data_IF_356554594853
#
_entry.id   IF_356554594853
#
_cell.length_a   1.000
_cell.length_b   1.000
_cell.length_c   1.000
_cell.angle_alpha   90.00
_cell.angle_beta   90.00
_cell.angle_gamma   90.00
#
_symmetry.space_group_name_H-M   'P 1'
#
loop_
_entity.id
_entity.type
_entity.pdbx_description
1 polymer ?
#
# COMPACT_ATOMS: atom_id res chain seq x y z
N UNK A 1 19.08 -24.74 -1.93
CA UNK A 1 18.16 -23.40 -1.91
C UNK A 1 18.90 -22.10 -2.09
N UNK A 2 18.83 -22.22 -3.58
CA UNK A 2 19.34 -20.60 -4.07
C UNK A 2 18.67 -19.60 -4.14
N UNK A 3 19.10 -18.68 -3.20
CA UNK A 3 18.37 -17.35 -3.39
C UNK A 3 18.88 -16.91 -5.17
N UNK A 4 17.93 -16.66 -5.98
CA UNK A 4 18.05 -15.99 -7.50
C UNK A 4 18.81 -14.88 -6.98
N UNK A 5 19.71 -13.84 -6.96
CA UNK A 5 20.58 -12.74 -6.65
C UNK A 5 19.61 -11.39 -7.21
N UNK A 6 18.93 -10.66 -6.73
CA UNK A 6 19.06 -9.12 -7.52
C UNK A 6 19.91 -9.40 -8.55
N UNK A 7 20.59 -8.93 -9.17
CA UNK A 7 21.44 -9.85 -10.34
C UNK A 7 22.45 -8.16 -9.60
N UNK A 8 23.43 -9.32 -8.92
CA UNK A 8 24.59 -8.23 -8.72
C UNK A 8 25.31 -7.01 -8.89
N UNK A 9 24.95 -6.96 -10.99
CA UNK A 9 25.51 -6.26 -11.70
C UNK A 9 24.65 -5.14 -11.60
N UNK A 10 23.23 -4.96 -11.01
CA UNK A 10 22.67 -3.48 -10.96
C UNK A 10 23.04 -2.89 -9.40
N UNK A 11 23.30 -3.58 -8.56
CA UNK A 11 23.35 -2.78 -7.11
C UNK A 11 25.38 -2.18 -7.48
N UNK A 12 26.21 -2.91 -8.09
CA UNK A 12 27.85 -3.25 -8.19
C UNK A 12 27.49 -1.81 -9.35
N UNK A 13 26.75 -1.50 -10.39
CA UNK A 13 26.63 -0.80 -10.90
C UNK A 13 26.56 0.70 -10.51
N UNK A 14 25.47 0.72 -9.59
CA UNK A 14 25.13 2.07 -8.99
C UNK A 14 25.65 2.15 -7.78
N UNK A 15 26.31 1.42 -6.97
CA UNK A 15 27.68 1.74 -6.45
C UNK A 15 29.17 2.27 -6.54
N UNK A 16 29.18 1.52 -7.80
CA UNK A 16 30.57 2.07 -8.73
C UNK A 16 29.58 3.22 -9.32
N UNK A 17 28.63 4.09 -9.96
CA UNK A 17 28.25 5.50 -10.51
C UNK A 17 28.24 6.36 -8.88
N UNK A 18 27.89 5.83 -7.74
CA UNK A 18 28.04 6.25 -6.67
C UNK A 18 29.86 6.82 -5.90
N UNK A 19 30.84 6.45 -6.79
CA UNK A 19 31.86 5.95 -6.50
C UNK A 19 32.91 7.69 -6.65
N UNK A 20 32.40 8.32 -8.08
CA UNK A 20 33.52 9.11 -9.07
C UNK A 20 33.49 10.10 -7.83
N UNK A 21 34.39 10.13 -6.78
CA UNK A 21 35.36 11.72 -7.45
C UNK A 21 36.44 11.61 -6.21
N UNK A 22 37.44 12.19 -6.39
CA UNK A 22 39.19 11.83 -6.02
C UNK A 22 39.34 12.34 -4.41
N UNK A 23 37.97 12.50 -4.28
CA UNK A 23 37.81 12.21 -2.38
C UNK A 23 36.96 11.40 -1.57
N UNK A 24 36.38 10.30 -2.12
CA UNK A 24 35.91 9.87 -1.69
C UNK A 24 34.32 9.68 -1.12
N UNK A 25 33.77 11.06 -1.84
CA UNK A 25 32.63 11.25 -1.60
C UNK A 25 31.46 10.69 -2.19
N UNK A 26 29.81 10.33 -2.08
CA UNK A 26 28.77 9.48 -2.25
C UNK A 26 28.21 10.94 -3.77
N UNK A 27 28.96 11.32 -4.73
CA UNK A 27 28.10 12.17 -6.02
C UNK A 27 28.39 11.70 -7.22
N UNK A 28 27.03 11.61 -7.56
CA UNK A 28 26.90 12.08 -8.79
C UNK A 28 25.00 11.62 -9.24
N UNK A 29 24.05 10.95 -8.40
CA UNK A 29 22.43 11.14 -8.54
C UNK A 29 22.10 12.40 -7.93
N UNK A 30 21.75 12.75 -9.08
CA UNK A 30 20.49 13.55 -9.43
C UNK A 30 19.38 13.67 -8.49
N UNK A 31 17.85 14.54 -8.43
CA UNK A 31 16.74 14.32 -8.48
C UNK A 31 15.96 14.66 -9.82
N UNK A 32 16.55 15.11 -11.40
CA UNK A 32 16.29 15.46 -11.99
C UNK A 32 15.99 14.47 -12.85
N UNK A 33 15.92 13.66 -12.52
CA UNK A 33 15.73 12.60 -13.56
C UNK A 33 15.19 11.27 -12.87
N UNK A 34 13.86 10.30 -13.31
CA UNK A 34 13.07 9.31 -12.99
C UNK A 34 13.79 8.55 -12.61
N UNK A 35 15.56 8.27 -13.48
CA UNK A 35 16.23 7.15 -13.65
C UNK A 35 17.16 7.55 -12.17
N UNK A 36 16.84 8.30 -12.17
CA UNK A 36 18.45 8.63 -10.98
C UNK A 36 17.39 8.88 -9.67
N UNK A 37 15.97 8.97 -9.65
CA UNK A 37 15.51 8.47 -8.54
C UNK A 37 15.51 7.36 -7.88
N UNK A 38 14.98 6.91 -9.35
CA UNK A 38 15.01 4.90 -9.31
C UNK A 38 16.30 4.54 -8.45
N UNK A 39 17.08 5.39 -8.66
CA UNK A 39 18.25 4.62 -8.35
C UNK A 39 18.80 4.90 -6.41
N UNK A 40 17.79 6.09 -6.20
CA UNK A 40 18.29 6.64 -4.70
C UNK A 40 17.12 5.79 -4.31
N UNK A 41 16.05 5.48 -4.63
CA UNK A 41 15.35 4.36 -4.20
C UNK A 41 15.93 2.73 -3.94
N UNK A 42 16.57 2.39 -4.86
CA UNK A 42 17.19 1.16 -5.04
C UNK A 42 18.07 1.35 -4.01
N UNK A 43 19.09 2.32 -4.02
CA UNK A 43 20.15 2.92 -2.60
C UNK A 43 19.66 2.73 -1.69
N UNK A 44 18.40 2.91 -0.81
CA UNK A 44 17.77 3.50 0.19
C UNK A 44 17.98 1.73 0.50
N UNK A 45 16.99 1.56 -0.79
CA UNK A 45 16.64 -0.37 0.13
C UNK A 45 17.80 -1.34 0.28
N UNK A 46 19.02 -0.64 -0.87
CA UNK A 46 20.75 -1.53 -0.78
C UNK A 46 20.82 -1.06 1.09
N UNK A 47 20.57 0.27 1.53
CA UNK A 47 21.52 0.58 2.93
C UNK A 47 20.52 -0.47 4.05
N UNK A 48 19.36 -0.74 3.83
CA UNK A 48 18.70 -1.71 4.40
C UNK A 48 19.17 -2.95 5.17
N UNK A 49 19.58 -3.23 3.98
CA UNK A 49 20.12 -4.92 4.20
C UNK A 49 21.80 -4.67 4.44
N UNK A 50 22.10 -4.71 5.07
CA UNK A 50 23.84 -4.04 5.82
C UNK A 50 24.31 -5.53 6.14
N UNK A 51 25.35 -5.52 5.87
CA UNK A 51 26.62 -6.96 6.98
C UNK A 51 27.05 -6.38 7.82
N UNK A 52 27.45 -6.97 8.80
CA UNK A 52 28.11 -6.44 10.23
C UNK A 52 29.13 -5.70 9.85
N UNK A 53 29.91 -5.31 8.61
CA UNK A 53 31.07 -4.70 8.57
C UNK A 53 30.91 -3.70 8.00
N UNK A 54 29.74 -3.39 7.16
CA UNK A 54 29.56 -2.11 6.51
C UNK A 54 28.79 -1.20 6.93
N UNK A 55 28.12 -1.51 8.23
CA UNK A 55 27.05 -0.68 8.93
C UNK A 55 27.50 0.77 9.12
N UNK A 56 28.50 1.35 8.99
CA UNK A 56 28.91 2.39 8.78
C UNK A 56 28.51 3.33 7.48
N UNK A 57 29.22 2.77 6.61
CA UNK A 57 29.03 3.15 5.17
C UNK A 57 27.49 3.36 5.14
N UNK A 58 26.61 1.57 5.17
CA UNK A 58 25.33 1.64 5.04
C UNK A 58 24.82 2.66 6.01
N UNK A 59 24.64 3.22 6.83
CA UNK A 59 24.34 4.12 7.60
C UNK A 59 24.92 5.84 6.79
N UNK A 60 25.34 5.27 6.49
CA UNK A 60 26.31 7.04 5.35
C UNK A 60 24.73 7.15 4.08
N UNK A 61 25.02 5.60 3.54
CA UNK A 61 24.11 5.54 1.87
C UNK A 61 22.95 5.71 3.08
N UNK A 62 22.18 5.37 3.54
CA UNK A 62 20.60 5.37 4.12
C UNK A 62 20.50 7.00 3.92
N UNK A 63 20.98 7.31 4.83
CA UNK A 63 21.33 9.42 5.38
C UNK A 63 21.16 10.01 3.86
N UNK A 64 22.26 10.13 2.87
CA UNK A 64 21.80 10.14 1.87
C UNK A 64 21.40 9.91 0.75
N UNK A 65 20.94 8.49 0.39
CA UNK A 65 19.67 8.65 -0.42
C UNK A 65 18.17 9.14 0.32
N UNK A 66 17.99 8.90 1.82
CA UNK A 66 17.09 9.75 2.71
C UNK A 66 17.03 11.13 1.89
N UNK A 67 17.75 11.79 2.53
CA UNK A 67 18.40 13.04 2.49
C UNK A 67 18.05 13.63 1.15
N UNK A 68 18.43 12.94 -0.08
CA UNK A 68 18.29 13.53 -1.43
C UNK A 68 16.66 12.94 -2.09
N UNK A 69 15.99 12.00 -1.51
CA UNK A 69 14.68 11.53 -1.56
C UNK A 69 13.84 12.57 -1.01
N UNK A 70 14.21 13.23 0.39
CA UNK A 70 13.41 14.39 0.92
C UNK A 70 13.67 15.44 0.52
N UNK A 71 15.12 16.09 -0.42
CA UNK A 71 14.83 17.03 -1.08
C UNK A 71 14.23 16.90 -2.66
N UNK A 72 13.99 15.46 -3.03
CA UNK A 72 13.18 15.76 -4.40
C UNK A 72 11.61 15.58 -4.29
N UNK A 73 11.20 15.34 -2.78
CA UNK A 73 10.12 15.70 -2.26
C UNK A 73 9.87 17.17 -1.70
N UNK A 74 10.56 17.99 -1.10
CA UNK A 74 10.70 19.27 -1.24
C UNK A 74 11.20 20.34 -2.26
N UNK A 75 11.98 20.20 -3.35
CA UNK A 75 12.49 20.59 -4.60
C UNK A 75 11.62 20.74 -5.96
N UNK A 76 10.91 19.23 -6.15
CA UNK A 76 10.64 18.93 -7.08
C UNK A 76 8.96 19.60 -6.98
N UNK A 77 8.12 20.73 -6.17
CA UNK A 77 7.38 21.11 -5.85
C UNK A 77 5.99 19.96 -5.91
N UNK A 78 6.42 18.77 -5.71
CA UNK A 78 5.29 18.10 -6.04
C UNK A 78 4.18 18.40 -5.53
N UNK A 79 3.15 19.21 -6.67
CA UNK A 79 2.22 19.60 -6.64
C UNK A 79 0.78 18.97 -5.98
N UNK A 80 0.92 17.52 -6.19
CA UNK A 80 0.32 16.34 -6.27
C UNK A 80 0.28 16.18 -4.55
N UNK A 81 1.39 16.92 -3.43
CA UNK A 81 1.50 16.42 -2.36
C UNK A 81 0.89 17.90 -1.34
N UNK A 82 0.60 18.90 -1.92
CA UNK A 82 0.46 20.30 -0.88
C UNK A 82 -0.96 19.69 -0.74
N UNK A 83 -1.98 18.92 -1.49
CA UNK A 83 -3.29 18.23 -1.43
C UNK A 83 -3.47 17.12 -0.44
N UNK A 84 -2.23 16.64 -0.25
CA UNK A 84 -2.48 15.24 0.22
C UNK A 84 -0.89 15.13 1.14
N UNK A 85 -1.06 15.10 1.93
CA UNK A 85 0.51 15.30 2.58
C UNK A 85 0.71 13.65 2.65
N UNK A 86 1.89 12.66 2.09
CA UNK A 86 1.75 11.30 2.79
C UNK A 86 2.28 11.36 4.26
N UNK A 87 2.61 11.88 4.84
CA UNK A 87 2.99 12.44 6.34
C UNK A 87 1.82 12.36 7.41
N UNK A 88 0.13 13.13 6.41
CA UNK A 88 -0.91 12.73 7.77
C UNK A 88 -1.59 11.52 7.21
N UNK A 89 -1.43 10.91 5.93
CA UNK A 89 -1.50 9.24 5.80
C UNK A 89 -1.34 8.08 6.21
N UNK A 90 0.34 8.57 6.65
CA UNK A 90 0.67 7.18 7.26
C UNK A 90 0.72 7.85 8.94
N UNK A 91 0.67 9.08 9.18
CA UNK A 91 0.02 8.94 10.53
C UNK A 91 -1.37 8.52 11.24
N UNK A 92 -2.12 8.75 10.20
CA UNK A 92 -3.48 8.13 10.56
C UNK A 92 -3.22 6.88 10.37
N UNK A 93 -2.96 6.15 9.02
CA UNK A 93 -2.63 4.51 9.16
C UNK A 93 -1.99 4.00 10.66
N UNK A 94 -1.25 4.50 10.85
CA UNK A 94 -0.36 4.02 12.56
C UNK A 94 -1.33 3.96 13.27
N UNK A 95 -2.00 5.29 13.60
CA UNK A 95 -2.90 5.62 14.80
C UNK A 95 -3.76 4.33 14.85
N UNK A 96 -4.32 4.39 13.03
CA UNK A 96 -5.30 3.28 13.25
C UNK A 96 -4.96 1.58 13.49
N UNK A 97 -3.82 1.20 12.95
CA UNK A 97 -3.07 0.21 13.43
C UNK A 97 -2.77 -0.26 14.95
N UNK A 98 -2.55 1.04 15.66
CA UNK A 98 -2.06 0.83 17.05
C UNK A 98 -3.25 0.91 17.59
N UNK A 99 -4.45 1.67 17.61
CA UNK A 99 -5.66 1.45 17.86
C UNK A 99 -6.83 0.07 18.23
N UNK A 100 -6.07 -0.22 16.69
CA UNK A 100 -6.88 -2.04 16.42
C UNK A 100 -5.84 -2.76 17.20
N UNK A 101 -4.43 -2.71 17.35
CA UNK A 101 -3.83 -3.49 18.41
C UNK A 101 -4.36 -3.68 19.60
N UNK A 102 -4.76 -2.55 20.08
CA UNK A 102 -5.26 -1.91 21.54
C UNK A 102 -6.17 -2.64 21.75
N UNK A 103 -6.93 -2.51 20.57
CA UNK A 103 -8.56 -3.43 20.64
C UNK A 103 -8.33 -4.83 20.73
N UNK A 104 -7.67 -5.25 19.90
CA UNK A 104 -7.61 -6.63 19.74
C UNK A 104 -8.31 -8.14 20.53
N UNK A 105 -8.45 -7.89 21.36
CA UNK A 105 -9.13 -8.69 22.69
C UNK A 105 -10.95 -8.03 22.90
N UNK A 106 -11.24 -7.25 22.01
CA UNK A 106 -12.75 -7.06 22.08
C UNK A 106 -13.41 -7.21 20.87
N UNK A 107 -15.10 -7.04 20.91
CA UNK A 107 -15.46 -6.95 19.94
C UNK A 107 -16.29 -5.40 19.69
N UNK A 108 -15.88 -4.57 19.21
CA UNK A 108 -17.15 -3.23 19.36
C UNK A 108 -18.28 -3.82 18.29
N UNK A 109 -18.86 -2.15 18.11
CA UNK A 109 -20.02 -2.17 17.44
C UNK A 109 -19.74 -2.54 15.86
N UNK A 110 -20.12 -3.09 14.99
CA UNK A 110 -19.86 -2.72 13.41
C UNK A 110 -19.27 -1.99 13.14
N UNK A 111 -19.64 -0.52 13.15
CA UNK A 111 -19.73 0.98 12.25
C UNK A 111 -18.60 1.16 13.25
N UNK A 112 -18.29 1.35 14.99
CA UNK A 112 -17.01 1.93 15.26
C UNK A 112 -15.95 0.68 15.25
N UNK A 113 -15.77 -0.32 14.38
CA UNK A 113 -14.90 -0.95 13.75
C UNK A 113 -14.75 -0.99 12.91
N UNK A 114 -15.83 -0.84 11.79
CA UNK A 114 -15.03 -0.27 10.30
C UNK A 114 -14.73 0.96 10.41
N UNK A 115 -14.54 2.31 11.07
CA UNK A 115 -14.23 3.13 11.00
C UNK A 115 -12.61 3.41 11.81
N UNK A 116 -12.34 2.09 12.08
CA UNK A 116 -10.63 1.97 12.28
C UNK A 116 -10.04 1.15 11.24
N UNK A 117 -11.08 0.15 10.99
CA UNK A 117 -10.42 -0.90 10.27
C UNK A 117 -9.99 -0.63 9.13
N UNK A 118 -11.14 0.16 8.18
CA UNK A 118 -11.14 0.28 6.65
C UNK A 118 -9.73 1.44 6.24
N UNK A 119 -9.45 1.47 7.73
CA UNK A 119 -8.25 2.33 7.81
C UNK A 119 -6.66 1.91 8.31
N UNK A 120 -7.36 0.73 9.15
CA UNK A 120 -5.75 -0.15 9.17
C UNK A 120 -5.86 -0.78 8.03
N UNK A 121 -6.48 -1.51 7.12
CA UNK A 121 -6.12 -2.04 6.30
C UNK A 121 -5.16 -1.54 5.16
N UNK A 122 -5.49 0.01 5.16
CA UNK A 122 -4.19 0.56 4.37
C UNK A 122 -4.46 1.17 3.05
N UNK A 123 -5.81 1.27 2.56
CA UNK A 123 -6.62 1.88 1.68
C UNK A 123 -6.05 3.19 1.10
N UNK A 124 -6.22 4.72 2.41
CA UNK A 124 -5.67 5.47 1.79
C UNK A 124 -4.13 5.42 1.80
N UNK A 125 -3.50 5.20 2.60
CA UNK A 125 -1.70 5.16 2.01
C UNK A 125 -1.12 4.14 1.01
N UNK A 126 -1.58 3.45 0.63
CA UNK A 126 -1.20 2.46 -0.28
C UNK A 126 -2.10 2.88 -1.73
N UNK A 127 -3.01 3.85 -1.72
CA UNK A 127 -2.93 4.39 -2.82
C UNK A 127 -2.74 5.84 -3.13
N UNK A 128 -2.25 6.94 -2.29
CA UNK A 128 -1.89 7.59 -2.15
C UNK A 128 -0.46 7.46 -2.57
N UNK A 129 0.11 6.25 -2.26
CA UNK A 129 1.53 6.10 -2.09
C UNK A 129 1.89 5.82 -3.72
N UNK A 130 1.08 5.12 -4.19
CA UNK A 130 1.03 5.38 -5.29
C UNK A 130 0.86 5.72 -6.34
N UNK A 131 -0.71 6.85 -6.22
CA UNK A 131 -1.25 8.14 -6.63
C UNK A 131 0.26 9.25 -6.68
N UNK A 132 1.46 9.02 -5.41
CA UNK A 132 2.37 9.80 -5.61
C UNK A 132 3.28 9.37 -6.59
N UNK A 133 3.80 8.16 -6.79
CA UNK A 133 4.57 7.32 -7.60
C UNK A 133 3.98 7.69 -9.39
N UNK A 134 2.82 7.88 -9.45
CA UNK A 134 1.92 7.95 -10.74
C UNK A 134 2.15 9.37 -11.38
N UNK A 135 2.14 10.29 -9.94
CA UNK A 135 2.05 11.82 -9.93
C UNK A 135 3.29 12.33 -10.59
N UNK A 136 4.68 11.88 -10.54
CA UNK A 136 6.04 12.22 -10.73
C UNK A 136 5.99 12.99 -12.25
N UNK A 137 5.82 14.71 -12.01
CA UNK A 137 6.39 15.50 -12.95
C UNK A 137 4.56 16.02 -13.42
N UNK A 138 3.32 15.78 -12.90
CA UNK A 138 2.26 16.41 -13.32
C UNK A 138 2.34 17.42 -12.13
N UNK A 139 1.30 18.67 -12.70
CA UNK A 139 0.60 19.59 -12.21
C UNK A 139 -0.34 19.48 -10.83
N UNK A 140 -0.32 20.07 -9.76
CA UNK A 140 -1.59 20.10 -8.85
C UNK A 140 -2.80 19.83 -8.68
N UNK A 141 -3.37 18.04 -8.47
CA UNK A 141 -4.71 17.82 -8.30
C UNK A 141 -5.27 19.02 -7.58
N UNK A 142 -6.35 19.11 -8.64
CA UNK A 142 -7.23 20.11 -7.88
C UNK A 142 -8.43 19.71 -6.91
N UNK A 143 -8.31 20.44 -5.59
CA UNK A 143 -9.62 20.29 -4.77
C UNK A 143 -10.34 19.72 -5.42
N UNK A 144 -11.23 20.00 -6.71
CA UNK A 144 -12.46 19.31 -7.11
C UNK A 144 -12.27 18.14 -7.15
N UNK A 145 -11.63 17.42 -7.90
CA UNK A 145 -10.54 16.31 -7.52
C UNK A 145 -10.29 15.58 -6.92
N UNK A 146 -9.70 15.99 -5.64
CA UNK A 146 -9.72 15.48 -4.31
C UNK A 146 -10.94 15.23 -3.78
N UNK A 147 -11.84 16.24 -3.48
CA UNK A 147 -13.15 15.63 -3.16
C UNK A 147 -13.70 14.10 -3.92
N UNK A 148 -13.19 13.55 -5.14
CA UNK A 148 -13.65 12.52 -5.76
C UNK A 148 -12.41 11.27 -5.48
N UNK A 149 -11.15 11.58 -5.24
CA UNK A 149 -10.46 10.43 -5.20
C UNK A 149 -9.76 11.22 -4.39
N UNK A 150 -9.73 11.95 -3.18
CA UNK A 150 -8.92 12.07 -1.93
C UNK A 150 -9.15 10.91 -0.92
N UNK A 151 -8.28 11.10 0.17
CA UNK A 151 -7.99 10.19 1.13
C UNK A 151 -9.34 9.71 1.91
N UNK A 152 -9.85 11.03 1.87
CA UNK A 152 -11.52 11.35 3.01
C UNK A 152 -12.61 11.07 1.45
N UNK A 153 -11.94 10.68 0.66
CA UNK A 153 -13.44 10.52 -0.71
C UNK A 153 -13.91 9.58 -0.22
N UNK A 154 -15.01 9.47 -0.77
CA UNK A 154 -16.22 8.36 -1.00
C UNK A 154 -15.73 6.61 -1.69
N UNK A 155 -14.89 7.29 -2.89
CA UNK A 155 -14.31 6.70 -3.36
C UNK A 155 -13.01 5.82 -2.94
N UNK A 156 -12.05 6.21 -2.06
CA UNK A 156 -10.86 5.74 -0.79
C UNK A 156 -11.48 4.67 -0.04
N UNK A 157 -12.39 5.55 0.86
CA UNK A 157 -13.48 4.94 2.11
C UNK A 157 -14.11 3.28 1.11
N UNK A 158 -14.76 3.54 0.39
CA UNK A 158 -15.42 2.25 -0.07
C UNK A 158 -13.85 0.90 -0.77
N UNK A 159 -13.13 2.12 -0.85
CA UNK A 159 -11.71 0.62 -1.80
C UNK A 159 -11.49 -0.27 -0.19
N UNK A 160 -11.03 0.71 0.88
CA UNK A 160 -10.96 0.43 2.46
C UNK A 160 -11.71 -0.42 2.98
N UNK A 161 -13.66 -0.10 2.80
CA UNK A 161 -14.28 -1.02 3.21
C UNK A 161 -14.01 -2.74 2.21
N UNK A 162 -14.32 -2.11 1.14
CA UNK A 162 -14.25 -3.68 0.05
C UNK A 162 -13.21 -4.31 0.73
N UNK A 163 -11.65 -3.49 0.80
CA UNK A 163 -10.38 -4.58 1.05
C UNK A 163 -10.58 -5.29 2.83
N UNK A 164 -10.77 -4.42 3.90
CA UNK A 164 -11.25 -5.20 5.18
C UNK A 164 -12.28 -5.93 5.31
N UNK A 165 -13.42 -5.87 4.14
CA UNK A 165 -14.77 -7.03 4.39
C UNK A 165 -13.88 -8.47 3.64
N UNK A 166 -13.42 -8.52 2.58
CA UNK A 166 -12.96 -9.41 2.08
C UNK A 166 -11.94 -10.03 2.95
N UNK A 167 -10.99 -8.94 3.39
CA UNK A 167 -10.21 -10.04 4.32
C UNK A 167 -10.61 -10.67 5.77
N UNK A 168 -11.81 -9.90 5.83
CA UNK A 168 -12.05 -10.41 7.26
C UNK A 168 -12.77 -11.75 6.71
N UNK A 169 -13.44 -12.09 6.17
CA UNK A 169 -14.53 -13.16 5.62
C UNK A 169 -13.51 -13.89 5.72
N UNK A 170 -11.86 -13.80 4.92
CA UNK A 170 -11.48 -15.20 5.07
C UNK A 170 -10.13 -14.91 6.63
N UNK A 171 -9.96 -14.41 6.55
CA UNK A 171 -8.83 -14.05 7.92
C UNK A 171 -9.29 -14.70 9.59
N UNK A 172 -11.16 -14.20 9.88
CA UNK A 172 -11.14 -14.47 10.95
C UNK A 172 -11.13 -15.47 11.71
N UNK A 173 -10.82 -16.36 11.50
CA UNK A 173 -10.88 -17.66 12.55
C UNK A 173 -9.59 -17.84 12.55
N UNK A 174 -8.65 -17.59 11.94
CA UNK A 174 -7.17 -17.70 12.27
C UNK A 174 -6.74 -16.50 12.65
N UNK A 175 -7.58 -15.25 12.90
CA UNK A 175 -6.95 -14.15 13.58
C UNK A 175 -7.63 -14.02 14.98
N UNK A 176 -8.97 -14.79 15.15
CA UNK A 176 -9.35 -15.21 16.33
C UNK A 176 -8.65 -16.32 17.03
N UNK A 177 -7.76 -17.08 16.91
CA UNK A 177 -6.87 -18.15 17.43
C UNK A 177 -5.79 -17.48 17.87
N UNK A 178 -5.05 -16.43 17.42
CA UNK A 178 -4.40 -15.54 17.91
C UNK A 178 -4.45 -14.22 18.81
N UNK A 179 -5.99 -13.91 19.06
CA UNK A 179 -6.06 -13.40 20.00
C UNK A 179 -6.71 -11.56 19.41
N UNK A 180 -6.88 -11.65 18.36
CA UNK A 180 -7.64 -10.75 17.26
C UNK A 180 -8.88 -10.90 16.99
N UNK A 181 -10.42 -10.57 18.31
CA UNK A 181 -11.01 -11.19 18.29
C UNK A 181 -12.24 -10.33 17.19
N UNK A 182 -11.94 -8.96 16.65
CA UNK A 182 -12.55 -8.17 15.96
C UNK A 182 -11.89 -8.61 14.53
N UNK A 183 -13.41 -8.90 14.05
CA UNK A 183 -13.84 -9.10 12.43
C UNK A 183 -15.22 -7.97 12.26
N UNK A 184 -15.12 -7.78 11.09
CA UNK A 184 -16.65 -7.55 10.21
C UNK A 184 -17.73 -8.43 10.76
N UNK A 185 -17.11 -9.85 10.69
CA UNK A 185 -18.11 -11.20 11.24
C UNK A 185 -18.58 -11.49 12.42
N UNK A 186 -17.53 -11.15 13.27
CA UNK A 186 -17.91 -10.83 14.75
C UNK A 186 -18.61 -9.97 15.50
N UNK A 187 -18.23 -8.69 14.63
CA UNK A 187 -18.67 -7.23 14.76
C UNK A 187 -20.78 -8.08 14.77
N UNK A 188 -20.85 -8.40 13.69
CA UNK A 188 -21.68 -8.75 13.17
C UNK A 188 -22.65 -10.23 14.26
N UNK A 189 -22.00 -11.02 14.68
CA UNK A 189 -22.59 -11.73 15.30
C UNK A 189 -22.72 -11.83 16.73
N UNK A 190 -22.26 -10.53 17.42
CA UNK A 190 -22.29 -9.82 18.49
C UNK A 190 -24.00 -9.62 19.11
N UNK A 191 -24.57 -8.96 17.65
CA UNK A 191 -26.07 -8.15 17.57
C UNK A 191 -27.19 -9.43 17.41
N UNK A 192 -26.30 -10.73 17.67
CA UNK A 192 -27.44 -12.36 18.07
C UNK A 192 -28.06 -13.27 16.75
N UNK A 193 -27.14 -12.78 16.05
CA UNK A 193 -27.08 -14.06 14.35
C UNK A 193 -26.37 -14.87 14.42
N UNK A 194 -26.71 -16.26 13.84
CA UNK A 194 -25.16 -17.16 13.21
C UNK A 194 -24.33 -17.04 12.54
N UNK A 195 -22.97 -17.46 12.84
CA UNK A 195 -21.91 -17.47 11.87
C UNK A 195 -22.09 -17.51 10.31
N UNK A 196 -23.39 -18.39 9.98
CA UNK A 196 -23.51 -18.19 8.55
C UNK A 196 -24.47 -17.40 8.39
N UNK A 197 -25.20 -16.49 9.13
CA UNK A 197 -25.72 -14.96 8.95
C UNK A 197 -24.82 -13.85 9.49
N UNK A 198 -24.15 -13.95 9.63
CA UNK A 198 -23.05 -13.00 9.56
C UNK A 198 -22.19 -13.01 8.51
N UNK A 199 -21.89 -13.96 8.02
CA UNK A 199 -21.12 -14.16 6.81
C UNK A 199 -22.23 -13.45 5.71
N UNK A 200 -23.33 -14.27 5.55
CA UNK A 200 -23.99 -13.97 4.32
C UNK A 200 -23.86 -12.13 4.53
N UNK A 201 -23.99 -11.45 5.81
CA UNK A 201 -24.22 -9.73 6.00
C UNK A 201 -23.21 -9.57 5.48
N UNK A 202 -21.97 -9.77 5.71
CA UNK A 202 -20.79 -9.30 5.53
C UNK A 202 -20.61 -9.50 3.56
N UNK A 203 -20.38 -10.43 3.12
CA UNK A 203 -20.63 -10.22 1.65
C UNK A 203 -21.55 -9.86 0.93
N UNK A 204 -22.93 -9.64 1.64
CA UNK A 204 -24.05 -8.63 0.64
C UNK A 204 -23.62 -7.10 1.11
N UNK A 205 -22.81 -6.52 2.21
CA UNK A 205 -22.13 -5.60 2.49
C UNK A 205 -20.80 -5.29 1.79
N UNK A 206 -20.28 -6.28 1.07
CA UNK A 206 -19.04 -6.12 0.36
C UNK A 206 -19.81 -5.91 -1.11
N UNK A 207 -20.37 -7.09 -1.93
CA UNK A 207 -21.46 -6.59 -2.62
C UNK A 207 -21.91 -5.23 -3.71
N UNK A 208 -22.52 -4.59 -2.39
CA UNK A 208 -23.18 -3.16 -2.02
C UNK A 208 -21.96 -2.14 -2.20
N UNK A 209 -20.94 -2.31 -1.71
CA UNK A 209 -19.73 -1.62 -1.31
C UNK A 209 -18.82 -1.38 -3.11
N UNK A 210 -19.11 -2.90 -3.43
CA UNK A 210 -18.09 -2.75 -5.17
C UNK A 210 -19.16 -2.18 -5.76
N UNK A 211 -20.26 -2.23 -6.02
CA UNK A 211 -21.58 -1.33 -6.68
C UNK A 211 -21.01 0.20 -6.21
N UNK A 212 -21.47 0.21 -5.06
CA UNK A 212 -20.69 1.75 -5.00
C UNK A 212 -19.49 2.38 -5.72
N UNK A 213 -18.68 1.45 -5.18
CA UNK A 213 -16.94 1.89 -5.55
C UNK A 213 -17.09 2.15 -7.46
N UNK A 214 -17.57 1.38 -8.37
CA UNK A 214 -17.65 1.40 -9.06
C UNK A 214 -18.69 2.76 -10.03
N UNK A 215 -19.75 3.40 -9.33
CA UNK A 215 -20.07 4.34 -9.33
C UNK A 215 -18.96 5.41 -8.90
N UNK A 216 -18.96 5.73 -7.96
CA UNK A 216 -17.58 6.48 -7.83
C UNK A 216 -16.78 7.06 -8.59
N UNK A 217 -16.19 5.59 -9.17
CA UNK A 217 -15.24 5.67 -10.15
C UNK A 217 -15.69 6.07 -11.29
N UNK A 218 -17.35 5.63 -11.49
CA UNK A 218 -17.98 6.43 -13.08
C UNK A 218 -17.83 8.36 -12.83
N UNK A 219 -18.31 8.90 -11.54
CA UNK A 219 -18.50 9.92 -10.97
C UNK A 219 -17.34 10.32 -11.08
N UNK A 220 -15.97 10.01 -10.75
CA UNK A 220 -14.68 10.63 -10.95
C UNK A 220 -14.44 10.92 -12.70
N UNK A 221 -15.29 9.99 -13.38
CA UNK A 221 -14.57 10.46 -14.72
C UNK A 221 -14.72 11.83 -14.84
N UNK A 222 -13.36 12.53 -15.66
CA UNK A 222 -13.72 13.83 -16.43
C UNK A 222 -13.37 14.91 -15.29
N UNK A 223 -13.45 14.50 -13.77
CA UNK A 223 -13.14 15.25 -12.87
C UNK A 223 -11.62 15.33 -12.23
N UNK A 224 -10.91 14.40 -12.07
CA UNK A 224 -9.77 13.57 -11.56
C UNK A 224 -9.16 12.82 -12.89
N UNK A 225 -8.16 12.87 -12.66
CA UNK A 225 -7.23 12.06 -13.50
C UNK A 225 -7.39 10.75 -13.77
N UNK A 226 -7.64 10.20 -14.76
CA UNK A 226 -7.87 8.47 -14.11
C UNK A 226 -7.38 7.79 -14.26
N UNK A 227 -5.98 7.85 -13.58
CA UNK A 227 -4.97 7.01 -12.97
C UNK A 227 -4.97 6.90 -11.60
N UNK A 228 -4.71 8.34 -11.27
CA UNK A 228 -5.39 8.14 -9.57
C UNK A 228 -6.60 7.33 -9.16
N UNK A 229 -7.80 7.47 -9.93
CA UNK A 229 -9.47 6.71 -10.34
C UNK A 229 -8.92 5.48 -10.09
N UNK A 230 -8.13 5.35 -10.60
CA UNK A 230 -8.07 3.56 -11.11
C UNK A 230 -6.76 3.30 -9.99
N UNK A 231 -6.16 4.12 -9.79
CA UNK A 231 -5.29 3.23 -8.73
C UNK A 231 -5.73 2.97 -7.52
N UNK A 232 -7.03 4.29 -6.66
CA UNK A 232 -7.89 3.49 -5.60
C UNK A 232 -8.64 2.30 -6.22
N UNK A 233 -9.23 2.47 -7.33
CA UNK A 233 -10.32 1.36 -6.94
C UNK A 233 -9.42 -0.19 -7.72
N UNK A 234 -7.99 0.05 -7.85
CA UNK A 234 -7.33 -1.11 -8.04
C UNK A 234 -6.80 -1.61 -7.01
N UNK A 235 -6.95 -0.73 -6.09
CA UNK A 235 -6.35 -1.53 -4.61
C UNK A 235 -7.61 -2.44 -4.21
N UNK A 236 -8.77 -2.03 -4.59
CA UNK A 236 -9.77 -2.41 -3.54
C UNK A 236 -9.97 -4.18 -4.51
N UNK A 237 -10.07 -3.98 -5.91
CA UNK A 237 -9.59 -5.06 -7.33
C UNK A 237 -8.25 -6.22 -6.50
N UNK A 238 -7.63 -5.56 -6.16
CA UNK A 238 -6.11 -6.24 -5.71
C UNK A 238 -6.53 -6.86 -4.31
N UNK A 239 -7.02 -6.40 -3.59
CA UNK A 239 -7.66 -7.32 -2.10
C UNK A 239 -8.47 -7.69 -2.41
N UNK A 240 -9.72 -7.83 -3.30
CA UNK A 240 -10.49 -8.54 -4.14
C UNK A 240 -9.96 -10.26 -4.25
N UNK A 241 -8.88 -9.88 -4.99
CA UNK A 241 -8.39 -11.08 -5.65
C UNK A 241 -7.04 -11.74 -4.26
N UNK A 242 -6.98 -11.01 -4.00
CA UNK A 242 -6.02 -11.71 -2.54
C UNK A 242 -6.59 -12.93 -1.63
N UNK A 243 -7.83 -12.07 -1.26
CA UNK A 243 -8.56 -12.97 -0.19
C UNK A 243 -9.68 -13.33 -1.34
N UNK A 244 -9.60 -13.72 -2.18
CA UNK A 244 -10.54 -14.59 -3.21
C UNK A 244 -10.86 -15.78 -3.03
N UNK A 245 -9.79 -16.79 -2.57
CA UNK A 245 -9.92 -18.38 -2.44
C UNK A 245 -9.87 -18.41 -0.95
N UNK A 246 -8.09 -17.65 -0.42
CA UNK A 246 -7.82 -18.25 0.79
C UNK A 246 -6.67 -17.10 1.23
N UNK A 247 -6.02 -16.46 2.24
CA UNK A 247 -5.21 -15.73 2.74
C UNK A 247 -4.05 -15.82 1.41
N UNK A 248 -3.84 -14.68 0.59
CA UNK A 248 -3.05 -14.99 -0.08
C UNK A 248 -1.49 -14.08 0.28
N UNK A 249 -1.48 -13.94 1.90
CA UNK A 249 -0.19 -13.48 2.33
C UNK A 249 0.99 -14.88 3.08
N UNK A 250 0.43 -15.38 3.75
CA UNK A 250 1.10 -16.62 3.94
C UNK A 250 1.47 -17.39 2.82
N UNK A 251 2.51 -17.89 3.04
CA UNK A 251 2.96 -18.69 1.81
C UNK A 251 2.72 -20.13 1.77
N UNK A 252 1.93 -20.86 0.99
CA UNK A 252 1.03 -22.24 1.00
C UNK A 252 -0.41 -22.13 1.30
N UNK A 253 -0.72 -21.22 1.41
CA UNK A 253 -2.38 -21.12 1.39
C UNK A 253 -3.11 -20.88 0.51
N UNK A 254 -2.07 -20.21 -0.76
CA UNK A 254 -2.96 -20.42 -1.67
C UNK A 254 -1.85 -20.57 -2.99
N UNK A 255 -1.65 -21.89 -3.26
CA UNK A 255 -0.91 -22.71 -4.26
C UNK A 255 -0.89 -21.44 -5.81
N UNK A 256 -2.27 -21.64 -6.26
CA UNK A 256 -2.60 -21.23 -7.62
C UNK A 256 -2.55 -19.56 -7.46
N UNK A 257 -3.16 -18.92 -6.83
CA UNK A 257 -2.57 -17.14 -6.49
C UNK A 257 -0.61 -17.63 -6.38
N UNK A 258 -0.15 -17.96 -5.48
CA UNK A 258 1.58 -17.82 -5.87
C UNK A 258 1.95 -18.26 -7.02
N UNK A 259 1.40 -19.34 -7.85
CA UNK A 259 2.02 -19.24 -8.93
C UNK A 259 1.58 -18.38 -10.07
N UNK A 260 0.21 -17.92 -9.87
CA UNK A 260 -0.29 -16.72 -11.21
C UNK A 260 0.94 -15.94 -10.80
N UNK A 261 0.98 -15.13 -9.64
CA UNK A 261 1.76 -13.87 -9.07
C UNK A 261 3.42 -14.52 -9.38
N UNK A 262 3.94 -15.71 -9.33
CA UNK A 262 4.90 -16.23 -9.91
C UNK A 262 5.20 -15.94 -11.25
N UNK A 263 4.32 -16.43 -12.07
CA UNK A 263 4.48 -16.39 -13.70
C UNK A 263 3.81 -14.89 -14.20
N UNK A 264 3.55 -14.19 -13.76
CA UNK A 264 3.34 -12.50 -13.57
C UNK A 264 4.20 -11.99 -13.40
N UNK A 265 5.12 -12.42 -12.64
CA UNK A 265 7.00 -11.59 -12.45
C UNK A 265 7.79 -11.46 -12.84
N UNK A 266 8.01 -13.62 -13.30
CA UNK A 266 9.57 -14.09 -13.22
C UNK A 266 8.85 -14.80 -14.85
N UNK A 267 8.14 -15.24 -15.26
CA UNK A 267 7.87 -15.75 -16.35
C UNK A 267 8.15 -14.93 -17.52
N UNK A 268 8.56 -15.19 -18.54
CA UNK A 268 8.92 -15.13 -19.99
C UNK A 268 7.20 -14.35 -20.13
N UNK A 269 7.96 -12.98 -20.80
CA UNK A 269 6.88 -13.13 -21.73
C UNK A 269 6.57 -13.29 -23.02
N UNK A 270 5.73 -14.58 -23.09
CA UNK A 270 5.44 -15.11 -24.48
C UNK A 270 3.99 -14.44 -25.13
N UNK A 271 4.62 -13.68 -26.06
CA UNK A 271 3.50 -12.96 -26.34
C UNK A 271 3.00 -13.94 -27.63
#
# INVERSE_FOLDING_TARGET
>A
MAMLPLSCTTIVEVLERAKDDENGGFFSLSIDSPKDITSLINLYKCSQVAFPHELETMQGVELFAKSQLQKALLVGNPTVLSANNLEIEWKEYTAAISKWRIDRGRVPPLDEYLATACVSIGAPVVSWTSAFFLGCGDPPISDAALRHIGKDSRLTLLAGRVARLTNDVVTADREAKNGELASAVSCYRREGCTEEQALQAVQEMIGAACRELEWELFRSAGVAPARYARAVANYARAASLLYKRADGFPAGNDTAYEEMVRDFLYGPLNV
#
